data_IF_873570763922
#
_entry.id   IF_873570763922
#
_cell.length_a   1.000
_cell.length_b   1.000
_cell.length_c   1.000
_cell.angle_alpha   90.00
_cell.angle_beta   90.00
_cell.angle_gamma   90.00
#
_symmetry.space_group_name_H-M   'P 1'
#
loop_
_entity.id
_entity.type
_entity.pdbx_description
1 polymer ?
#
# COMPACT_ATOMS: atom_id res chain seq x y z
N UNK A 1 -1.22 -8.13 12.21
CA UNK A 1 -2.38 -9.01 12.19
C UNK A 1 -3.01 -8.75 10.58
N UNK A 2 -3.72 -9.58 10.16
CA UNK A 2 -3.88 -9.63 8.44
C UNK A 2 -5.05 -10.20 7.78
N UNK A 3 -5.91 -9.10 7.34
CA UNK A 3 -7.07 -9.89 6.96
C UNK A 3 -7.55 -11.08 5.79
N UNK A 4 -8.24 -12.25 6.23
CA UNK A 4 -8.28 -13.16 5.52
C UNK A 4 -9.91 -13.18 4.65
N UNK A 5 -9.53 -13.99 3.29
CA UNK A 5 -10.96 -14.18 2.36
C UNK A 5 -11.89 -15.09 3.07
N UNK A 6 -11.56 -15.76 3.51
CA UNK A 6 -13.05 -16.72 3.94
C UNK A 6 -14.02 -17.25 3.14
N UNK A 7 -13.90 -16.98 1.90
CA UNK A 7 -15.00 -17.52 1.07
C UNK A 7 -15.71 -16.37 0.74
N UNK A 8 -15.83 -14.72 0.98
CA UNK A 8 -16.21 -13.47 0.64
C UNK A 8 -15.38 -12.65 -0.25
N UNK A 9 -16.69 -11.99 -1.17
CA UNK A 9 -15.86 -11.09 -2.10
C UNK A 9 -15.03 -10.01 -1.56
N UNK A 10 -14.40 -9.70 -2.13
CA UNK A 10 -12.95 -8.82 -1.03
C UNK A 10 -13.14 -7.55 -1.95
N UNK A 11 -12.86 -6.92 -3.08
CA UNK A 11 -13.21 -6.12 -3.88
C UNK A 11 -14.38 -5.39 -4.17
N UNK A 12 -15.05 -3.99 -3.64
CA UNK A 12 -16.25 -3.78 -3.66
C UNK A 12 -17.64 -4.38 -2.26
N UNK A 13 -16.57 -5.32 -1.36
CA UNK A 13 -17.08 -5.74 -0.40
C UNK A 13 -16.85 -5.69 1.02
N UNK A 14 -15.50 -6.05 1.49
CA UNK A 14 -14.67 -5.73 2.56
C UNK A 14 -13.76 -4.80 2.04
N UNK A 15 -13.36 -4.16 0.68
CA UNK A 15 -12.61 -3.44 0.45
C UNK A 15 -13.13 -2.11 -0.07
N UNK A 16 -13.33 -0.96 0.41
CA UNK A 16 -14.22 -0.48 -0.65
C UNK A 16 -13.88 -0.07 -2.22
N UNK A 17 -14.26 0.05 -3.25
CA UNK A 17 -14.03 0.69 -4.40
C UNK A 17 -13.87 2.03 -4.45
N UNK A 18 -12.79 2.57 -5.27
CA UNK A 18 -13.19 4.55 -5.05
C UNK A 18 -12.69 5.07 -3.52
N UNK A 19 -12.80 4.60 -2.71
CA UNK A 19 -12.77 5.05 -1.83
C UNK A 19 -11.40 5.02 -0.86
N UNK A 20 -10.89 5.79 0.20
CA UNK A 20 -9.53 5.26 0.61
C UNK A 20 -9.90 4.00 1.77
N UNK A 21 -9.02 3.68 1.85
CA UNK A 21 -9.17 2.14 2.48
C UNK A 21 -7.61 2.08 3.55
N UNK A 22 -7.36 1.32 4.59
CA UNK A 22 -6.34 1.39 5.79
C UNK A 22 -5.77 0.19 5.33
N UNK A 23 -5.91 -0.35 4.38
CA UNK A 23 -4.69 -1.01 3.67
C UNK A 23 -3.44 -2.29 4.78
N UNK A 24 -4.96 -3.08 5.23
CA UNK A 24 -4.53 -3.92 6.22
C UNK A 24 -5.47 -4.41 7.36
N UNK A 25 -5.36 -4.79 8.54
CA UNK A 25 -6.96 -5.54 9.36
C UNK A 25 -7.03 -4.11 10.17
N UNK A 26 -6.20 -4.10 11.05
CA UNK A 26 -6.67 -3.13 12.47
C UNK A 26 -5.30 -1.85 12.94
N UNK A 27 -4.12 -2.03 12.80
CA UNK A 27 -3.76 -1.11 12.52
C UNK A 27 -3.24 -0.43 11.79
N UNK A 28 -2.78 1.22 11.04
CA UNK A 28 -2.16 1.69 9.91
C UNK A 28 -1.15 0.90 9.59
N UNK A 29 -1.14 0.06 8.35
CA UNK A 29 -0.16 -0.68 8.12
C UNK A 29 1.30 0.63 7.47
N UNK A 30 2.42 0.26 8.65
CA UNK A 30 3.21 1.42 8.65
C UNK A 30 4.31 0.75 7.45
N UNK A 31 5.18 1.95 6.49
CA UNK A 31 6.32 1.99 5.85
C UNK A 31 7.28 3.16 6.50
N UNK A 32 8.61 2.38 6.33
CA UNK A 32 9.72 3.05 7.14
C UNK A 32 10.86 2.54 6.35
N UNK A 33 11.50 3.82 5.77
CA UNK A 33 13.05 3.72 5.57
C UNK A 33 14.12 4.49 6.16
N UNK A 34 15.16 4.23 5.94
CA UNK A 34 16.75 4.46 6.39
C UNK A 34 17.28 5.79 5.48
N UNK A 35 16.79 5.42 4.14
CA UNK A 35 17.15 6.32 2.94
C UNK A 35 16.45 6.95 2.33
N UNK A 36 16.90 8.35 1.65
CA UNK A 36 16.46 8.52 0.76
C UNK A 36 15.70 7.37 -0.71
N UNK A 37 14.57 7.48 -1.01
CA UNK A 37 14.32 6.39 -2.06
C UNK A 37 13.37 7.13 -3.43
N UNK A 38 13.09 6.62 -3.99
CA UNK A 38 11.76 7.00 -5.12
C UNK A 38 10.97 6.23 -5.45
N UNK A 39 9.73 6.20 -5.10
CA UNK A 39 8.92 5.95 -5.42
C UNK A 39 7.76 5.61 -6.70
N UNK A 40 8.60 4.51 -7.85
CA UNK A 40 7.21 5.07 -9.51
C UNK A 40 7.96 6.31 -9.58
N UNK A 41 9.89 6.42 -9.30
CA UNK A 41 10.27 7.55 -9.80
C UNK A 41 10.07 8.97 -8.72
N UNK A 42 9.10 9.08 -8.26
CA UNK A 42 9.06 10.45 -7.60
C UNK A 42 9.80 10.28 -6.02
N UNK A 43 10.23 11.35 -6.01
CA UNK A 43 11.41 10.98 -4.88
C UNK A 43 10.11 10.74 -3.20
N UNK A 44 10.46 10.17 -1.99
CA UNK A 44 10.18 10.03 -1.10
C UNK A 44 11.66 10.34 -0.16
N UNK A 45 11.29 10.99 1.14
CA UNK A 45 12.42 11.26 1.96
C UNK A 45 12.78 10.14 2.93
N UNK A 46 13.53 10.22 3.69
CA UNK A 46 13.93 9.31 5.32
C UNK A 46 13.02 9.77 6.10
N UNK A 47 11.93 8.21 5.99
CA UNK A 47 11.27 8.88 6.90
C UNK A 47 10.32 7.70 7.55
N UNK A 48 8.98 7.77 8.54
CA UNK A 48 8.26 6.66 8.96
C UNK A 48 6.63 7.09 8.31
N UNK A 49 6.33 6.45 7.30
CA UNK A 49 5.19 6.70 6.98
C UNK A 49 3.72 5.79 7.07
N UNK A 50 2.59 5.87 6.94
CA UNK A 50 1.21 5.05 6.97
C UNK A 50 1.11 5.00 5.35
N UNK A 51 0.57 3.54 5.15
CA UNK A 51 0.39 3.26 3.87
C UNK A 51 -1.55 2.97 3.90
N UNK A 52 -1.86 4.04 2.89
CA UNK A 52 -3.44 3.99 2.22
C UNK A 52 -3.17 3.57 1.15
N UNK A 53 -4.80 2.97 0.53
CA UNK A 53 -4.76 2.51 -0.58
C UNK A 53 -6.05 3.46 -1.26
N UNK A 54 -6.04 3.54 -2.77
CA UNK A 54 -7.84 3.46 -3.17
C UNK A 54 -7.49 2.41 -4.39
N UNK A 55 -8.71 1.25 -3.73
CA UNK A 55 -8.87 0.36 -5.27
C UNK A 55 -9.64 0.62 -5.95
N UNK A 56 -9.29 0.59 -7.31
CA UNK A 56 -10.16 0.52 -8.24
C UNK A 56 -9.57 -0.99 -9.42
N UNK A 57 -10.89 -0.86 -9.93
CA UNK A 57 -11.24 -2.24 -11.11
C UNK A 57 -9.47 -2.13 -11.84
N UNK A 58 -8.89 -1.52 -12.30
CA UNK A 58 -7.82 -1.48 -13.23
C UNK A 58 -6.27 -1.28 -12.44
N UNK A 59 -6.82 -0.22 -11.69
CA UNK A 59 -5.46 0.91 -10.86
C UNK A 59 -5.62 0.62 -9.31
N UNK A 60 -4.57 0.98 -8.80
CA UNK A 60 -4.79 1.40 -7.51
C UNK A 60 -3.85 2.18 -7.20
N UNK A 61 -4.46 3.86 -5.99
CA UNK A 61 -3.49 4.64 -5.52
C UNK A 61 -2.89 4.19 -4.32
N UNK A 62 -2.01 4.16 -4.55
CA UNK A 62 -0.85 3.48 -3.20
C UNK A 62 -0.36 5.12 -2.34
N UNK A 63 -0.99 5.46 -1.30
CA UNK A 63 -0.73 6.60 -0.75
C UNK A 63 0.68 6.67 0.79
N UNK A 64 1.37 6.89 0.74
CA UNK A 64 2.19 7.60 1.70
C UNK A 64 2.35 8.59 2.81
N UNK A 65 1.54 8.09 4.12
CA UNK A 65 0.83 9.45 4.37
C UNK A 65 2.26 9.42 5.82
N UNK A 66 2.48 10.87 6.11
CA UNK A 66 3.31 11.61 6.91
C UNK A 66 3.45 11.23 8.64
N UNK A 67 1.86 11.28 9.06
CA UNK A 67 0.90 11.17 10.29
C UNK A 67 0.71 9.93 10.50
N UNK A 68 1.18 9.41 11.46
CA UNK A 68 0.94 7.73 12.61
C UNK A 68 -0.51 7.97 13.16
N UNK A 69 -0.59 6.57 13.06
CA UNK A 69 -2.05 6.29 13.71
C UNK A 69 -1.73 5.21 14.32
N UNK A 70 -2.84 5.12 15.22
CA UNK A 70 -2.22 3.96 16.01
C UNK A 70 -3.91 2.86 15.87
N UNK A 71 -4.67 3.12 15.46
CA UNK A 71 -5.76 2.46 14.26
C UNK A 71 -6.19 2.90 12.71
N UNK A 72 -6.46 1.97 11.94
CA UNK A 72 -6.42 2.31 10.45
C UNK A 72 -8.05 3.24 10.68
N UNK A 73 -8.90 3.14 11.39
CA UNK A 73 -10.05 3.52 11.28
C UNK A 73 -10.68 4.17 12.73
N UNK A 74 -11.96 4.67 12.23
CA UNK A 74 -12.65 5.50 13.55
C UNK A 74 -13.75 5.02 13.80
N UNK A 75 -14.45 5.16 14.67
CA UNK A 75 -15.77 4.26 15.72
C UNK A 75 -16.71 4.16 14.44
N UNK A 76 -16.73 5.31 13.08
CA UNK A 76 -17.74 4.88 12.50
C UNK A 76 -17.15 3.81 11.31
N UNK A 77 -16.19 3.02 11.46
CA UNK A 77 -14.98 2.38 10.69
C UNK A 77 -14.99 2.95 9.32
N UNK A 78 -14.54 4.44 9.07
CA UNK A 78 -13.93 4.89 8.05
C UNK A 78 -12.56 5.21 8.54
N UNK A 79 -11.34 5.48 7.70
CA UNK A 79 -10.15 5.47 7.17
C UNK A 79 -9.89 6.92 8.12
N UNK A 80 -8.73 6.54 9.42
CA UNK A 80 -8.23 7.56 9.98
C UNK A 80 -7.33 8.69 9.28
N UNK A 81 -7.30 8.47 8.16
CA UNK A 81 -6.30 8.81 7.40
C UNK A 81 -6.70 10.31 7.03
N UNK A 82 -5.74 10.94 6.96
CA UNK A 82 -5.67 12.65 6.78
C UNK A 82 -5.38 13.31 5.59
N UNK A 83 -5.49 13.83 4.51
CA UNK A 83 -5.04 14.06 3.42
C UNK A 83 -4.24 15.25 3.37
N UNK A 84 -4.19 16.14 4.54
CA UNK A 84 -2.94 17.22 4.52
C UNK A 84 -1.74 16.25 4.91
N UNK A 85 -1.72 15.48 5.21
CA UNK A 85 -0.41 14.51 5.68
C UNK A 85 0.36 13.64 4.31
N UNK A 86 -0.67 13.59 2.97
CA UNK A 86 0.09 12.48 2.11
C UNK A 86 0.92 13.52 1.49
N UNK A 87 2.19 12.15 1.36
CA UNK A 87 3.69 12.86 0.93
C UNK A 87 3.68 12.68 -0.50
N UNK A 88 3.19 11.26 -0.45
CA UNK A 88 3.03 10.84 -2.06
C UNK A 88 2.03 9.54 -2.32
N UNK A 89 1.70 10.38 -3.69
CA UNK A 89 0.58 8.96 -4.23
C UNK A 89 0.61 8.47 -5.13
N UNK A 90 1.03 7.43 -5.45
CA UNK A 90 1.39 6.37 -7.02
C UNK A 90 0.35 5.74 -7.45
N UNK A 91 0.44 5.73 -8.65
CA UNK A 91 -1.04 4.94 -9.40
C UNK A 91 -0.52 3.60 -10.08
N UNK A 92 -0.68 2.47 -9.56
CA UNK A 92 -0.23 1.05 -10.13
C UNK A 92 -1.13 0.42 -10.34
N UNK A 93 -0.69 -0.31 -11.95
CA UNK A 93 -1.46 -1.37 -12.02
C UNK A 93 -2.25 -2.71 -11.09
N UNK A 94 -3.17 -2.86 -11.82
CA UNK A 94 -4.15 -3.85 -11.30
C UNK A 94 -3.27 -5.23 -11.92
N UNK A 95 -2.86 -6.39 -11.35
CA UNK A 95 -2.46 -7.37 -11.70
C UNK A 95 -3.79 -8.36 -11.42
N UNK A 96 -3.87 -9.18 -12.15
CA UNK A 96 -4.71 -10.39 -12.34
C UNK A 96 -3.88 -11.55 -11.58
N UNK A 97 -4.25 -12.62 -10.42
CA UNK A 97 -3.52 -13.70 -10.38
C UNK A 97 -3.78 -14.85 -10.57
N UNK A 98 -3.75 -16.05 -11.35
CA UNK A 98 -3.80 -17.52 -11.44
C UNK A 98 -4.45 -17.70 -10.72
N UNK A 99 -4.04 -17.39 -9.50
CA UNK A 99 -4.81 -17.99 -8.04
C UNK A 99 -4.62 -17.55 -6.95
N UNK A 100 -5.97 -17.72 -5.90
CA UNK A 100 -6.70 -16.92 -4.79
C UNK A 100 -5.69 -16.99 -3.47
N UNK A 101 -5.40 -15.76 -3.53
CA UNK A 101 -4.29 -15.76 -2.00
C UNK A 101 -5.36 -15.40 -0.68
N UNK A 102 -5.45 -16.08 -0.06
CA UNK A 102 -6.46 -16.61 1.28
C UNK A 102 -6.06 -15.36 2.17
N UNK A 103 -5.35 -14.44 2.43
CA UNK A 103 -4.59 -13.79 3.06
C UNK A 103 -4.09 -12.60 2.71
N UNK A 104 -4.58 -11.07 2.97
CA UNK A 104 -3.84 -9.97 1.98
C UNK A 104 -2.60 -9.83 2.98
N UNK A 105 -1.40 -9.76 1.85
CA UNK A 105 -0.44 -9.81 1.96
C UNK A 105 0.50 -8.52 1.19
N UNK A 106 1.21 -8.31 2.23
CA UNK A 106 2.37 -7.14 1.71
C UNK A 106 3.55 -7.90 2.14
N UNK A 107 4.28 -7.78 0.73
CA UNK A 107 6.04 -7.79 1.00
C UNK A 107 6.60 -6.95 0.09
N UNK A 108 7.70 -7.39 0.24
CA UNK A 108 8.60 -6.84 -0.88
C UNK A 108 9.39 -7.74 -1.60
N UNK A 109 9.34 -7.55 -2.90
CA UNK A 109 9.95 -8.36 -4.02
C UNK A 109 10.81 -7.69 -4.69
N UNK A 110 12.30 -8.72 -4.97
CA UNK A 110 13.25 -8.34 -5.80
C UNK A 110 14.04 -9.48 -6.83
N UNK A 111 13.02 -10.08 -6.98
CA UNK A 111 13.34 -11.45 -7.72
C UNK A 111 14.02 -10.95 -8.73
N UNK A 112 14.02 -9.84 -10.20
CA UNK A 112 14.29 -9.09 -11.01
C UNK A 112 15.32 -8.44 -11.23
N UNK A 113 16.18 -7.88 -9.55
CA UNK A 113 16.60 -7.29 -9.22
C UNK A 113 16.11 -6.08 -9.46
N UNK A 114 14.83 -5.26 -9.38
CA UNK A 114 14.25 -4.19 -9.23
C UNK A 114 13.91 -4.70 -7.51
N UNK A 115 13.29 -3.77 -6.85
CA UNK A 115 12.70 -4.07 -5.98
C UNK A 115 11.40 -3.38 -5.68
N UNK A 116 10.13 -3.87 -5.36
CA UNK A 116 8.96 -3.52 -5.55
C UNK A 116 8.45 -3.40 -4.02
N UNK A 117 7.41 -2.85 -3.28
CA UNK A 117 6.10 -3.02 -2.55
C UNK A 117 4.77 -3.90 -3.72
N UNK A 118 5.13 -4.96 -3.22
CA UNK A 118 3.65 -6.04 -3.11
C UNK A 118 2.54 -5.94 -2.37
N UNK A 119 1.49 -5.72 -2.86
CA UNK A 119 0.05 -5.90 -1.80
C UNK A 119 -0.55 -7.01 -2.87
N UNK A 120 -1.16 -8.04 -2.38
CA UNK A 120 -1.82 -9.52 -2.69
C UNK A 120 -2.90 -9.58 -2.16
N UNK A 121 -3.99 -9.71 -2.50
CA UNK A 121 -5.69 -10.53 -1.75
C UNK A 121 -6.56 -10.99 -3.09
N UNK A 122 -6.80 -11.99 -2.51
CA UNK A 122 -7.95 -13.01 -3.85
C UNK A 122 -7.12 -12.95 -4.83
N UNK A 123 -7.57 -12.69 -6.37
CA UNK A 123 -7.36 -12.66 -7.63
C UNK A 123 -6.59 -11.63 -8.01
N UNK A 124 -5.94 -10.23 -6.83
CA UNK A 124 -5.44 -9.51 -7.79
C UNK A 124 -4.27 -8.96 -6.60
N UNK A 125 -2.91 -8.44 -7.51
CA UNK A 125 -1.47 -7.91 -7.02
C UNK A 125 -1.19 -6.59 -7.68
N UNK A 126 -0.57 -5.69 -6.63
CA UNK A 126 -0.59 -4.75 -7.67
C UNK A 126 1.07 -4.71 -6.71
N UNK A 127 1.74 -3.79 -7.36
CA UNK A 127 3.56 -3.69 -6.96
C UNK A 127 3.76 -2.09 -7.43
N UNK A 128 4.54 -1.58 -6.18
CA UNK A 128 4.90 -0.46 -6.22
C UNK A 128 5.96 -0.07 -6.23
N UNK A 129 7.14 0.31 -7.50
CA UNK A 129 8.44 -0.07 -7.73
C UNK A 129 9.33 1.25 -6.52
N UNK A 130 10.03 0.55 -6.42
CA UNK A 130 11.06 1.10 -5.19
C UNK A 130 12.25 1.26 -5.72
N UNK A 131 13.11 2.45 -5.66
CA UNK A 131 14.22 2.92 -6.16
C UNK A 131 15.13 3.13 -5.24
N UNK A 132 16.20 2.88 -4.58
CA UNK A 132 17.13 3.83 -3.53
C UNK A 132 17.70 4.72 -4.57
N UNK A 133 17.83 6.01 -4.17
CA UNK A 133 18.35 7.39 -4.62
C UNK A 133 19.83 6.76 -4.35
N UNK A 134 20.87 6.84 -5.17
CA UNK A 134 22.42 7.05 -5.08
C UNK A 134 22.78 7.26 -4.04
N UNK A 135 23.59 7.37 -2.67
CA UNK A 135 24.87 8.79 -2.43
C UNK A 135 25.53 9.09 -3.44
N UNK A 136 25.29 10.47 -3.56
CA UNK A 136 26.10 11.48 -4.46
C UNK A 136 27.60 11.16 -3.34
N UNK A 137 28.52 10.31 -3.86
CA UNK A 137 29.68 10.57 -3.20
C UNK A 137 30.65 11.86 -3.41
N UNK A 138 30.45 12.86 -2.71
CA UNK A 138 31.05 14.20 -2.62
C UNK A 138 32.55 13.73 -2.87
#
# INVERSE_FOLDING_TARGET
NRPSKKGRDIFGALVPLNEVWRTGANEATTFETNKPLKIDGMPLPIGKYTLWTVPKDSVWTVIFNSKQYSWGVDTEMKPMWDPNYDVLDVEVPVHKLNKTVEQFTIGFDNTTGDLFLTMAWDDVKVAVPIEEVPEKKE
#
